data_IF_373390727846
#
_entry.id   IF_373390727846
#
_cell.length_a   1.000
_cell.length_b   1.000
_cell.length_c   1.000
_cell.angle_alpha   90.00
_cell.angle_beta   90.00
_cell.angle_gamma   90.00
#
_symmetry.space_group_name_H-M   'P 1'
#
loop_
_entity.id
_entity.type
_entity.pdbx_description
1 polymer ?
#
# COMPACT_ATOMS: atom_id res chain seq x y z
N UNK A 1 3.87 14.25 24.56
CA UNK A 1 3.87 12.56 24.20
C UNK A 1 3.20 12.23 25.41
N UNK A 2 2.18 11.02 25.02
CA UNK A 2 1.29 10.65 26.24
C UNK A 2 2.40 9.70 26.70
N UNK A 3 1.78 9.22 28.30
CA UNK A 3 2.50 8.26 28.60
C UNK A 3 1.65 7.17 29.30
N UNK A 4 2.13 5.86 29.29
CA UNK A 4 1.42 4.73 29.88
C UNK A 4 1.79 4.56 31.47
N UNK A 5 0.90 4.82 32.44
CA UNK A 5 1.18 4.40 33.91
C UNK A 5 0.52 3.31 34.43
N UNK A 6 1.68 2.36 34.55
CA UNK A 6 1.01 0.62 34.59
C UNK A 6 1.19 0.20 36.19
N UNK A 7 0.46 0.00 36.90
CA UNK A 7 0.65 -0.76 38.30
C UNK A 7 0.70 -2.05 38.23
N UNK A 8 1.59 -2.88 38.68
CA UNK A 8 1.20 -4.34 38.26
C UNK A 8 0.54 -4.87 39.17
N UNK A 9 0.64 -5.91 39.65
CA UNK A 9 0.13 -7.12 40.54
C UNK A 9 -1.44 -7.50 40.15
N UNK A 10 -2.22 -7.17 38.98
CA UNK A 10 -3.72 -7.41 38.54
C UNK A 10 -3.52 -8.96 37.72
N UNK A 11 -3.93 -9.44 37.95
CA UNK A 11 -4.45 -10.96 37.12
C UNK A 11 -5.11 -10.38 36.00
N UNK A 12 -4.45 -11.19 34.63
CA UNK A 12 -5.97 -10.25 33.53
C UNK A 12 -6.85 -11.67 34.15
N UNK A 13 -8.23 -11.10 33.95
CA UNK A 13 -9.39 -11.67 33.67
C UNK A 13 -10.37 -11.33 32.64
N UNK A 14 -10.60 -11.97 32.08
CA UNK A 14 -12.53 -11.04 30.77
C UNK A 14 -11.70 -11.36 29.31
N UNK A 15 -12.71 -10.83 28.68
CA UNK A 15 -12.59 -11.15 27.40
C UNK A 15 -12.71 -9.91 26.42
N UNK A 16 -12.20 -9.67 25.68
CA UNK A 16 -11.98 -8.29 24.29
C UNK A 16 -11.89 -8.90 23.07
N UNK A 17 -13.21 -8.25 22.65
CA UNK A 17 -13.05 -8.10 20.49
C UNK A 17 -11.66 -7.75 20.01
N UNK A 18 -11.15 -8.49 19.18
CA UNK A 18 -10.28 -8.78 18.42
C UNK A 18 -10.53 -7.60 16.92
N UNK A 19 -9.91 -6.53 16.92
CA UNK A 19 -10.08 -5.76 15.90
C UNK A 19 -9.45 -6.32 14.41
N UNK A 20 -9.80 -5.79 13.45
CA UNK A 20 -9.41 -6.35 11.93
C UNK A 20 -7.66 -6.23 11.85
N UNK A 21 -7.33 -7.31 11.00
CA UNK A 21 -5.83 -7.64 10.55
C UNK A 21 -5.14 -5.26 10.14
N UNK A 22 -4.71 -4.96 10.94
CA UNK A 22 -4.03 -3.60 10.01
C UNK A 22 -2.86 -4.39 8.67
N UNK A 23 -2.15 -5.17 9.11
CA UNK A 23 -1.84 -5.21 7.72
C UNK A 23 -2.39 -5.34 6.23
N UNK A 24 -3.75 -6.32 6.33
CA UNK A 24 -4.26 -6.34 5.44
C UNK A 24 -5.71 -5.26 4.92
N UNK A 25 -5.74 -4.58 6.31
CA UNK A 25 -6.98 -3.33 6.07
C UNK A 25 -5.75 -2.42 5.46
N UNK A 26 -4.25 -2.22 5.45
CA UNK A 26 -3.48 -1.64 4.61
C UNK A 26 -3.67 -1.74 3.34
N UNK A 27 -3.57 -2.64 3.14
CA UNK A 27 -3.67 -3.25 1.45
C UNK A 27 -4.87 -3.17 0.36
N UNK A 28 -5.82 -3.46 1.00
CA UNK A 28 -7.19 -3.55 0.65
C UNK A 28 -7.47 -2.00 0.25
N UNK A 29 -7.52 -1.14 1.63
CA UNK A 29 -7.19 0.26 1.41
C UNK A 29 -6.43 0.41 0.05
N UNK A 30 -5.54 0.14 -0.22
CA UNK A 30 -4.76 0.81 -1.47
C UNK A 30 -4.89 -0.13 -2.87
N UNK A 31 -5.96 -0.70 -2.37
CA UNK A 31 -7.08 -1.57 -3.99
C UNK A 31 -7.90 -1.08 -4.27
N UNK A 32 -8.61 0.27 -3.58
CA UNK A 32 -9.43 1.27 -4.13
C UNK A 32 -8.75 2.33 -5.38
N UNK A 33 -7.43 2.00 -5.53
CA UNK A 33 -6.79 2.88 -6.84
C UNK A 33 -6.99 2.25 -8.04
N UNK A 34 -7.55 0.76 -7.61
CA UNK A 34 -7.75 -0.05 -9.05
C UNK A 34 -9.00 0.18 -9.35
N UNK A 35 -10.04 0.33 -9.11
CA UNK A 35 -11.34 0.71 -9.83
C UNK A 35 -11.73 1.81 -9.24
N UNK A 36 -12.73 2.47 -10.39
CA UNK A 36 -14.09 3.56 -10.43
C UNK A 36 -14.59 3.07 -9.69
N UNK A 37 -15.13 1.90 -8.95
CA UNK A 37 -16.37 2.09 -8.43
C UNK A 37 -16.12 2.10 -6.68
N UNK A 38 -17.09 2.52 -6.22
CA UNK A 38 -17.27 2.76 -4.64
C UNK A 38 -16.67 1.31 -3.61
N UNK A 39 -15.55 1.16 -2.57
CA UNK A 39 -15.57 0.27 -2.13
C UNK A 39 -15.64 0.44 -0.48
N UNK A 40 -16.55 -0.11 -0.05
CA UNK A 40 -16.75 -0.15 1.41
C UNK A 40 -15.92 -1.45 2.18
N UNK A 41 -15.05 -0.86 3.23
CA UNK A 41 -14.22 -1.77 3.92
C UNK A 41 -14.51 -2.13 5.63
N UNK A 42 -15.21 -3.43 6.13
CA UNK A 42 -15.54 -3.65 7.17
C UNK A 42 -14.66 -3.75 8.24
N UNK A 43 -14.68 -3.80 9.64
CA UNK A 43 -13.98 -4.62 10.82
C UNK A 43 -12.68 -3.81 10.56
N UNK A 44 -12.57 -2.46 10.12
CA UNK A 44 -11.48 -1.49 9.90
C UNK A 44 -10.71 -1.26 11.26
N UNK A 45 -9.33 -1.17 11.75
CA UNK A 45 -8.72 -1.33 12.83
C UNK A 45 -8.84 0.63 12.86
N UNK A 46 -8.65 1.09 14.00
CA UNK A 46 -8.79 2.61 14.06
C UNK A 46 -7.40 3.11 14.68
N UNK A 47 -6.76 2.40 13.90
CA UNK A 47 -5.22 2.91 14.05
C UNK A 47 -4.15 4.06 13.70
N UNK A 48 -3.29 4.59 13.79
CA UNK A 48 -2.37 5.72 13.55
C UNK A 48 -2.02 5.24 11.99
N UNK A 49 -1.53 4.10 11.48
CA UNK A 49 -1.16 3.73 10.26
C UNK A 49 -2.33 3.61 9.40
N UNK A 50 -3.65 2.98 9.85
CA UNK A 50 -4.53 3.05 8.87
C UNK A 50 -5.45 4.45 8.34
N UNK A 51 -5.49 5.28 9.54
CA UNK A 51 -5.81 6.95 9.38
C UNK A 51 -4.97 7.76 8.52
N UNK A 52 -3.46 7.58 8.31
CA UNK A 52 -2.04 7.79 7.89
C UNK A 52 -2.54 7.64 6.18
N UNK A 53 -2.69 6.39 6.35
CA UNK A 53 -2.92 5.97 4.68
C UNK A 53 -4.05 6.36 3.96
N UNK A 54 -5.19 6.78 4.75
CA UNK A 54 -6.64 7.11 4.43
C UNK A 54 -5.95 8.89 3.73
N UNK A 55 -5.11 9.38 5.00
CA UNK A 55 -4.77 10.87 4.36
C UNK A 55 -3.78 10.88 3.29
N UNK A 56 -3.01 10.11 2.54
CA UNK A 56 -2.33 9.42 1.58
C UNK A 56 -3.84 9.43 0.07
N UNK A 57 -4.09 8.74 0.70
CA UNK A 57 -5.17 7.95 -0.52
C UNK A 57 -5.88 9.14 -1.08
N UNK A 58 -6.23 10.20 0.09
CA UNK A 58 -7.43 11.67 -0.44
C UNK A 58 -5.99 12.80 -0.90
N UNK A 59 -5.15 12.59 -0.65
CA UNK A 59 -3.91 13.46 -1.90
C UNK A 59 -3.99 12.74 -2.71
N UNK A 60 -3.70 11.59 -3.42
CA UNK A 60 -4.27 11.25 -4.18
C UNK A 60 -5.33 11.40 -4.74
N UNK A 61 -6.04 11.93 -4.68
CA UNK A 61 -7.34 12.25 -4.70
C UNK A 61 -8.77 11.33 -4.93
N UNK A 62 -8.82 10.07 -3.92
CA UNK A 62 -9.24 9.43 -3.67
C UNK A 62 -10.15 9.91 -2.39
N UNK A 63 -11.89 9.54 -2.48
CA UNK A 63 -12.98 10.65 -1.57
C UNK A 63 -12.65 9.28 -0.29
N UNK A 64 -12.60 9.78 0.93
CA UNK A 64 -12.43 8.69 1.69
C UNK A 64 -13.85 9.38 3.05
N UNK A 65 -14.47 8.84 3.22
CA UNK A 65 -15.69 8.59 4.43
C UNK A 65 -15.14 7.53 5.28
N UNK A 66 -14.74 7.86 5.91
CA UNK A 66 -14.25 7.23 7.65
C UNK A 66 -14.70 7.89 8.86
N UNK A 67 -15.88 7.89 10.05
CA UNK A 67 -16.14 8.32 10.72
C UNK A 67 -15.45 7.97 11.96
N UNK A 68 -15.08 9.23 12.74
CA UNK A 68 -14.18 8.82 14.13
C UNK A 68 -14.76 7.38 15.14
N UNK A 69 -13.87 6.72 15.17
CA UNK A 69 -14.62 5.77 16.09
C UNK A 69 -15.49 4.44 15.45
N UNK A 70 -15.55 4.62 13.99
CA UNK A 70 -16.00 3.58 13.32
C UNK A 70 -15.40 2.77 12.90
N UNK A 71 -15.52 1.05 12.27
CA UNK A 71 -14.74 0.12 11.79
C UNK A 71 -15.27 0.22 10.56
N UNK A 72 -16.37 0.98 9.59
CA UNK A 72 -16.55 1.03 8.35
C UNK A 72 -15.46 2.22 7.91
N UNK A 73 -15.30 2.09 6.80
CA UNK A 73 -14.67 3.21 6.18
C UNK A 73 -15.04 2.89 4.39
N UNK A 74 -15.85 3.76 4.01
CA UNK A 74 -16.01 4.16 2.32
C UNK A 74 -15.16 4.62 1.95
N UNK A 75 -14.66 4.33 0.57
CA UNK A 75 -13.15 4.88 -0.35
C UNK A 75 -14.09 4.96 -1.85
N UNK A 76 -13.75 5.66 -2.42
CA UNK A 76 -13.75 6.12 -3.83
C UNK A 76 -12.72 6.85 -4.54
N UNK A 77 -12.15 5.85 -5.63
CA UNK A 77 -11.40 6.15 -6.41
C UNK A 77 -11.55 6.64 -7.70
N UNK A 78 -12.95 7.06 -8.30
CA UNK A 78 -13.79 7.09 -9.42
C UNK A 78 -12.54 8.21 -10.30
N UNK A 79 -12.10 9.08 -9.48
CA UNK A 79 -11.06 10.22 -10.17
C UNK A 79 -10.09 10.44 -9.33
N UNK A 80 -8.69 9.84 -9.65
CA UNK A 80 -7.73 10.18 -9.26
C UNK A 80 -7.18 11.59 -9.59
N UNK A 81 -6.88 12.55 -8.83
CA UNK A 81 -6.60 14.12 -8.94
C UNK A 81 -4.56 14.04 -8.84
N UNK A 82 -4.13 12.93 -8.55
CA UNK A 82 -2.92 13.01 -8.52
C UNK A 82 -2.24 11.25 -8.79
N UNK A 83 -0.87 11.28 -9.00
CA UNK A 83 -0.30 10.00 -9.41
C UNK A 83 1.08 10.14 -8.11
N UNK A 84 1.36 11.20 -7.67
CA UNK A 84 2.30 11.41 -6.96
C UNK A 84 2.13 11.26 -5.37
N UNK A 85 2.95 10.52 -5.13
CA UNK A 85 2.96 10.36 -3.49
C UNK A 85 4.31 11.14 -2.66
N UNK A 86 3.90 11.62 -1.80
CA UNK A 86 5.30 12.84 -1.92
C UNK A 86 5.93 12.24 -0.53
N UNK A 87 7.27 12.45 -0.36
CA UNK A 87 8.13 12.31 0.53
C UNK A 87 7.60 12.54 1.84
N UNK A 88 7.21 13.39 2.48
CA UNK A 88 6.56 14.15 3.88
C UNK A 88 5.58 13.02 4.38
N UNK A 89 4.64 12.18 3.44
CA UNK A 89 3.53 11.11 3.27
C UNK A 89 4.60 9.79 3.58
N UNK A 90 5.38 9.52 2.54
CA UNK A 90 6.07 8.32 2.39
C UNK A 90 6.89 8.00 3.63
N UNK A 91 7.78 8.18 4.03
CA UNK A 91 8.87 8.56 4.65
C UNK A 91 8.44 8.28 6.64
N UNK A 92 7.20 8.48 6.54
CA UNK A 92 6.01 8.48 7.55
C UNK A 92 5.82 6.74 8.02
N UNK A 93 5.07 6.33 7.02
CA UNK A 93 4.50 5.19 6.83
C UNK A 93 5.43 4.32 5.45
N UNK A 94 6.09 2.84 6.01
CA UNK A 94 7.03 2.47 4.48
C UNK A 94 5.60 1.54 3.93
N UNK A 95 4.93 1.26 4.44
CA UNK A 95 3.71 0.52 3.22
C UNK A 95 2.95 1.38 2.46
N UNK A 96 3.19 2.98 2.85
CA UNK A 96 2.77 3.58 1.98
C UNK A 96 3.28 2.89 0.26
N UNK A 97 4.64 2.88 0.46
CA UNK A 97 4.80 2.58 -0.83
C UNK A 97 3.93 1.77 -1.66
N UNK A 98 3.41 0.87 -1.62
CA UNK A 98 2.63 0.21 -2.08
C UNK A 98 1.52 0.41 -3.22
N UNK A 99 0.97 2.07 -2.90
CA UNK A 99 0.42 2.77 -4.01
C UNK A 99 0.92 2.83 -5.50
N UNK A 100 2.50 2.53 -5.32
CA UNK A 100 3.07 2.71 -6.70
C UNK A 100 2.52 1.37 -7.73
N UNK A 101 2.01 0.75 -7.50
CA UNK A 101 1.49 -0.19 -8.14
C UNK A 101 0.29 0.32 -8.87
N UNK A 102 -0.17 -0.36 -8.35
CA UNK A 102 -2.03 0.50 -8.32
C UNK A 102 -1.86 1.89 -9.09
N UNK A 103 -1.13 2.67 -8.80
CA UNK A 103 -1.18 3.36 -9.58
C UNK A 103 -0.62 3.64 -11.11
N UNK A 104 0.19 2.73 -11.37
CA UNK A 104 0.91 2.86 -12.50
C UNK A 104 -0.20 1.69 -13.24
N UNK A 105 -0.72 0.95 -13.24
CA UNK A 105 -1.58 -0.05 -13.35
C UNK A 105 -2.52 0.46 -13.55
N UNK A 106 -2.99 1.79 -13.17
CA UNK A 106 -4.60 2.37 -13.69
C UNK A 106 -3.97 3.61 -14.43
N UNK A 107 -2.78 4.42 -14.11
CA UNK A 107 -3.24 5.73 -14.76
C UNK A 107 -1.65 5.34 -15.80
N UNK A 108 -1.14 4.14 -16.14
CA UNK A 108 0.64 4.26 -16.58
C UNK A 108 1.29 4.67 -16.20
N UNK A 109 1.40 5.76 -15.09
CA UNK A 109 2.26 5.97 -14.72
C UNK A 109 2.53 6.80 -12.99
N UNK A 110 3.50 7.03 -12.36
CA UNK A 110 3.38 6.98 -11.05
C UNK A 110 4.81 7.68 -10.81
N UNK A 111 4.66 8.64 -9.71
CA UNK A 111 6.11 9.06 -8.79
C UNK A 111 5.72 8.89 -7.65
N UNK A 112 6.60 8.17 -6.58
CA UNK A 112 6.01 7.73 -5.65
C UNK A 112 7.83 7.53 -4.42
N UNK A 113 7.72 8.56 -3.23
CA UNK A 113 9.27 8.56 -2.78
C UNK A 113 9.36 7.27 -2.15
N UNK A 114 10.80 7.43 -2.20
CA UNK A 114 11.05 5.91 -1.59
C UNK A 114 10.91 5.75 -0.19
N UNK A 115 10.88 4.51 0.67
CA UNK A 115 10.49 4.66 2.07
C UNK A 115 12.07 4.51 2.21
N UNK A 116 12.57 5.64 3.17
CA UNK A 116 13.48 5.47 4.38
C UNK A 116 14.25 4.81 5.16
N UNK A 117 14.99 4.66 6.24
CA UNK A 117 15.43 3.60 6.96
C UNK A 117 14.36 3.60 7.72
N UNK A 118 14.99 1.81 8.46
CA UNK A 118 13.73 1.63 9.40
C UNK A 118 14.54 1.50 10.37
N UNK A 119 14.29 1.66 11.77
CA UNK A 119 15.35 1.21 12.97
C UNK A 119 15.27 -0.66 13.63
N UNK A 120 14.38 -0.92 12.76
CA UNK A 120 14.23 -2.69 12.72
C UNK A 120 15.24 -3.53 11.96
N UNK A 121 15.41 -2.67 10.84
CA UNK A 121 16.52 -3.28 10.09
C UNK A 121 16.54 -2.58 8.64
N UNK A 122 17.54 -2.81 7.87
CA UNK A 122 17.66 -3.36 6.29
C UNK A 122 16.35 -3.54 5.77
N UNK A 123 15.37 -3.06 4.87
CA UNK A 123 14.04 -3.38 4.08
C UNK A 123 14.34 -2.45 2.85
N UNK A 124 14.92 -3.27 1.70
CA UNK A 124 14.98 -2.80 0.38
C UNK A 124 13.91 -2.90 -0.08
N UNK A 125 13.21 -2.42 -0.80
CA UNK A 125 12.24 -2.29 -1.89
C UNK A 125 12.60 -2.86 -3.18
N UNK A 126 13.70 -2.95 -4.03
CA UNK A 126 14.45 -4.03 -4.85
C UNK A 126 13.29 -5.10 -5.52
N UNK A 127 12.48 -5.84 -4.95
CA UNK A 127 11.89 -6.87 -5.19
C UNK A 127 10.47 -6.04 -5.43
N UNK A 128 9.81 -5.00 -5.13
CA UNK A 128 8.84 -4.26 -5.36
C UNK A 128 8.99 -3.70 -6.85
N UNK A 129 10.30 -3.35 -7.12
CA UNK A 129 10.84 -2.77 -8.74
C UNK A 129 11.19 -3.85 -9.82
N UNK A 130 11.95 -4.52 -9.12
CA UNK A 130 11.96 -6.10 -10.24
C UNK A 130 10.93 -6.63 -10.49
N UNK A 131 9.56 -6.56 -9.97
CA UNK A 131 8.10 -6.73 -10.22
C UNK A 131 7.73 -6.05 -10.92
N UNK A 132 7.73 -4.97 -11.09
CA UNK A 132 7.14 -3.85 -11.92
C UNK A 132 8.13 -3.72 -13.14
N UNK A 133 9.67 -3.81 -13.31
CA UNK A 133 10.24 -4.00 -14.49
C UNK A 133 10.07 -5.27 -15.31
N UNK A 134 9.95 -6.68 -14.75
CA UNK A 134 9.34 -7.81 -15.18
C UNK A 134 8.17 -7.66 -16.04
N UNK A 135 6.99 -6.99 -15.93
CA UNK A 135 5.63 -6.42 -15.78
C UNK A 135 6.12 -5.28 -17.30
N UNK A 136 6.97 -4.94 -17.74
CA UNK A 136 7.29 -3.94 -18.14
C UNK A 136 7.52 -2.34 -18.24
N UNK A 137 7.50 -2.00 -16.78
CA UNK A 137 7.45 -0.86 -16.66
C UNK A 137 9.14 -0.19 -16.51
N UNK A 138 8.85 1.12 -17.41
CA UNK A 138 9.94 2.08 -17.20
C UNK A 138 9.91 2.57 -15.96
N UNK A 139 11.89 2.18 -14.73
CA UNK A 139 11.84 3.29 -13.78
C UNK A 139 12.85 3.83 -13.57
N UNK A 140 12.41 4.73 -12.68
CA UNK A 140 13.99 6.01 -12.98
C UNK A 140 13.99 6.53 -11.28
N UNK A 141 14.89 6.55 -10.50
CA UNK A 141 15.22 6.33 -9.41
C UNK A 141 15.95 7.49 -9.49
N UNK A 142 15.00 8.68 -9.01
CA UNK A 142 15.96 10.49 -9.14
C UNK A 142 15.65 11.15 -8.13
N UNK A 143 16.58 11.86 -6.75
CA UNK A 143 16.48 12.38 -5.89
C UNK A 143 15.49 11.69 -4.72
N UNK A 144 15.68 10.31 -4.43
CA UNK A 144 14.86 10.11 -3.34
C UNK A 144 13.56 9.42 -4.52
N UNK A 145 13.05 9.39 -5.69
CA UNK A 145 11.63 9.44 -5.70
C UNK A 145 11.96 8.30 -7.00
N UNK A 146 10.94 7.37 -7.06
CA UNK A 146 10.88 6.39 -7.98
C UNK A 146 9.58 6.64 -8.89
N UNK A 147 10.18 7.34 -10.24
CA UNK A 147 9.33 7.28 -11.25
C UNK A 147 9.58 6.24 -12.08
N UNK A 148 7.89 6.30 -12.43
CA UNK A 148 7.32 4.58 -13.04
C UNK A 148 6.59 5.21 -14.18
N UNK A 149 6.65 4.49 -15.26
CA UNK A 149 6.01 4.67 -16.45
C UNK A 149 5.57 3.27 -17.18
N UNK A 150 4.39 3.18 -17.65
CA UNK A 150 4.30 2.12 -18.71
C UNK A 150 3.38 2.70 -19.81
N UNK A 151 3.90 2.86 -21.06
CA UNK A 151 3.47 3.51 -21.99
C UNK A 151 2.27 3.07 -22.73
N UNK A 152 2.85 1.64 -22.43
CA UNK A 152 1.49 0.76 -23.39
C UNK A 152 0.75 -0.19 -22.29
N UNK A 153 0.82 0.47 -21.05
CA UNK A 153 -0.26 -0.54 -20.24
C UNK A 153 1.21 -1.67 -19.59
N UNK A 154 0.85 -2.11 -18.55
CA UNK A 154 1.64 -3.30 -17.87
C UNK A 154 1.20 -4.66 -18.78
N UNK A 155 1.82 -5.24 -18.78
CA UNK A 155 2.08 -6.90 -19.39
C UNK A 155 2.29 -7.99 -18.03
N UNK A 156 1.66 -8.90 -18.25
CA UNK A 156 1.64 -9.99 -17.35
C UNK A 156 3.21 -10.74 -17.32
N UNK A 157 3.56 -11.46 -16.61
CA UNK A 157 4.86 -11.98 -16.36
C UNK A 157 5.07 -12.88 -15.40
N UNK A 158 6.35 -13.40 -15.88
CA UNK A 158 6.69 -14.56 -14.50
C UNK A 158 7.76 -13.70 -13.66
N UNK A 159 7.23 -13.72 -12.16
CA UNK A 159 8.13 -13.05 -11.66
C UNK A 159 8.71 -13.97 -10.28
N UNK A 160 9.99 -14.42 -10.22
CA UNK A 160 10.28 -15.42 -8.91
C UNK A 160 11.07 -14.81 -8.30
N UNK A 161 10.70 -14.06 -7.17
CA UNK A 161 11.33 -13.59 -5.68
C UNK A 161 12.41 -14.30 -5.11
N UNK A 162 13.49 -13.46 -5.11
CA UNK A 162 14.71 -14.28 -4.41
C UNK A 162 14.69 -14.46 -2.96
N UNK A 163 13.90 -14.40 -2.13
CA UNK A 163 13.05 -14.62 -1.10
C UNK A 163 11.89 -14.04 -1.17
N UNK A 164 11.06 -14.91 0.10
CA UNK A 164 9.13 -14.61 0.13
C UNK A 164 9.22 -13.40 0.62
N UNK A 165 8.50 -12.15 0.38
CA UNK A 165 8.45 -11.12 0.75
C UNK A 165 6.98 -10.75 0.45
N UNK A 166 6.36 -10.48 1.77
CA UNK A 166 4.78 -10.20 1.63
C UNK A 166 4.23 -8.78 1.14
N UNK A 167 5.31 -8.08 1.27
CA UNK A 167 4.91 -7.22 0.68
C UNK A 167 5.28 -6.66 -0.46
N UNK A 168 6.60 -7.11 -1.26
CA UNK A 168 6.38 -7.61 -2.79
C UNK A 168 5.08 -8.36 -3.56
N UNK A 169 5.03 -9.58 -2.87
CA UNK A 169 3.92 -10.11 -3.38
C UNK A 169 2.01 -9.52 -3.21
N UNK A 170 2.60 -8.81 -2.53
CA UNK A 170 0.91 -8.09 -2.12
C UNK A 170 1.26 -7.11 -3.30
N UNK A 171 2.33 -6.16 -3.57
CA UNK A 171 2.33 -5.01 -4.46
C UNK A 171 2.34 -5.86 -6.23
N UNK A 172 2.93 -6.82 -6.07
CA UNK A 172 2.78 -7.67 -7.63
C UNK A 172 1.58 -8.09 -8.40
N UNK A 173 1.11 -8.77 -7.02
CA UNK A 173 -0.59 -8.77 -7.02
C UNK A 173 -1.80 -7.81 -7.62
N UNK A 174 -1.41 -6.69 -6.52
CA UNK A 174 -2.45 -5.91 -6.55
C UNK A 174 -2.01 -4.61 -7.84
N UNK A 175 -1.02 -4.90 -8.68
CA UNK A 175 -0.32 -4.73 -9.74
C UNK A 175 -0.90 -4.94 -11.32
N UNK A 176 -0.91 -6.88 -11.07
CA UNK A 176 -1.26 -7.63 -12.30
C UNK A 176 -2.48 -7.71 -12.44
N UNK A 177 -3.80 -7.53 -11.54
CA UNK A 177 -4.87 -6.94 -11.53
C UNK A 177 -5.52 -6.02 -13.18
N UNK A 178 -4.49 -4.86 -13.65
CA UNK A 178 -4.92 -4.28 -14.30
C UNK A 178 -4.19 -4.68 -15.35
N UNK A 179 -3.18 -5.54 -15.72
CA UNK A 179 -2.07 -6.17 -16.81
C UNK A 179 -2.64 -6.80 -17.41
N UNK A 180 -1.79 -6.79 -19.36
CA UNK A 180 -2.69 -7.52 -20.22
C UNK A 180 -1.57 -8.73 -20.41
N UNK A 181 -2.68 -10.01 -19.65
CA UNK A 181 -2.19 -11.23 -19.55
C UNK A 181 -1.95 -12.08 -18.61
N UNK A 182 -1.16 -13.04 -18.26
CA UNK A 182 -1.29 -13.72 -17.47
C UNK A 182 -0.12 -13.38 -16.44
N UNK A 183 0.07 -13.46 -15.21
CA UNK A 183 0.77 -13.21 -14.16
C UNK A 183 1.18 -14.05 -13.22
N UNK A 184 2.31 -14.89 -12.95
CA UNK A 184 3.01 -15.70 -12.04
C UNK A 184 4.00 -15.14 -11.27
N UNK A 185 3.65 -15.44 -10.02
CA UNK A 185 4.29 -15.34 -8.79
C UNK A 185 4.97 -16.82 -8.40
N UNK A 186 6.79 -17.01 -8.32
CA UNK A 186 6.84 -17.38 -7.67
C UNK A 186 7.41 -16.94 -6.70
N UNK A 187 7.62 -18.48 -5.78
CA UNK A 187 7.93 -17.77 -3.90
C UNK A 187 8.09 -16.91 -3.52
N UNK A 188 6.23 -16.70 -3.87
CA UNK A 188 5.62 -15.72 -2.80
C UNK A 188 5.03 -16.27 -1.69
N UNK A 189 4.92 -15.28 -0.55
CA UNK A 189 5.02 -15.08 0.86
C UNK A 189 3.50 -15.33 1.23
#
# INVERSE_FOLDING_TARGET
>A
MDKLHIKGGAHLNGRIPVSGAKNSALKLMVACLLTDEPITLTNMPNLADTRFLAQLLETLGVEVYWPKGDSTCHLNGAELKSTIAPYDQVRKMRASFNVLGPLIARSGHATVSLPGGCAIGARPVDLHLQALEAMGADLRVEQGYVKAAAIHGLKGAHINFAMPSVGATEHAMLTATLAQGETVLENAA
#
